data_IF_590630799571
#
_entry.id   IF_590630799571
#
_cell.length_a   1.000
_cell.length_b   1.000
_cell.length_c   1.000
_cell.angle_alpha   90.00
_cell.angle_beta   90.00
_cell.angle_gamma   90.00
#
_symmetry.space_group_name_H-M   'P 1'
#
loop_
_entity.id
_entity.type
_entity.pdbx_description
1 polymer ?
#
# COMPACT_ATOMS: atom_id res chain seq x y z
N UNK A 1 -1.72 8.08 31.83
CA UNK A 1 -3.25 8.10 31.44
C UNK A 1 -3.31 7.62 29.82
N UNK A 2 -2.37 8.14 28.92
CA UNK A 2 -2.25 7.40 27.71
C UNK A 2 -2.15 5.92 27.62
N UNK A 3 -1.63 5.21 28.15
CA UNK A 3 -1.69 3.60 28.20
C UNK A 3 -3.50 3.30 28.75
N UNK A 4 -3.89 3.59 29.46
CA UNK A 4 -5.18 4.01 30.09
C UNK A 4 -6.15 4.05 28.60
N UNK A 5 -6.08 4.92 27.64
CA UNK A 5 -6.71 5.18 26.89
C UNK A 5 -6.51 3.99 25.69
N UNK A 6 -5.58 3.89 25.11
CA UNK A 6 -4.51 3.02 24.32
C UNK A 6 -5.33 1.63 24.51
N UNK A 7 -5.46 0.53 26.27
CA UNK A 7 -6.05 -0.49 26.98
C UNK A 7 -7.81 -0.10 26.08
N UNK A 8 -8.13 1.40 26.67
CA UNK A 8 -9.75 1.24 26.22
C UNK A 8 -10.14 1.20 24.97
N UNK A 9 -9.71 1.73 24.32
CA UNK A 9 -9.30 1.17 22.88
C UNK A 9 -9.30 -0.01 22.31
N UNK A 10 -8.01 -0.89 22.47
CA UNK A 10 -8.14 -2.03 22.18
C UNK A 10 -9.47 -2.54 22.90
N UNK A 11 -10.08 -2.87 24.26
CA UNK A 11 -10.94 -3.70 24.70
C UNK A 11 -12.12 -2.98 23.88
N UNK A 12 -12.63 -2.13 23.61
CA UNK A 12 -13.59 -1.75 22.71
C UNK A 12 -13.59 -2.08 21.57
N UNK A 13 -12.57 -2.07 20.92
CA UNK A 13 -12.13 -2.59 19.16
C UNK A 13 -12.33 -4.19 19.12
N UNK A 14 -11.90 -4.86 19.83
CA UNK A 14 -11.89 -6.51 20.60
C UNK A 14 -13.21 -6.30 20.83
N UNK A 15 -14.11 -5.88 21.58
CA UNK A 15 -15.51 -6.21 21.45
C UNK A 15 -16.48 -5.90 20.64
N UNK A 16 -16.72 -4.81 19.68
CA UNK A 16 -17.11 -4.54 18.43
C UNK A 16 -16.68 -5.48 17.47
N UNK A 17 -15.75 -6.24 17.41
CA UNK A 17 -15.34 -7.05 16.09
C UNK A 17 -16.00 -8.58 16.87
N UNK A 18 -16.37 -8.80 17.97
CA UNK A 18 -16.37 -10.14 18.45
C UNK A 18 -18.27 -9.81 18.34
N UNK A 19 -18.47 -8.72 18.61
CA UNK A 19 -20.20 -8.30 18.53
C UNK A 19 -21.00 -8.24 16.84
N UNK A 20 -19.98 -8.02 15.82
CA UNK A 20 -20.00 -8.37 14.42
C UNK A 20 -19.82 -9.30 13.78
N UNK A 21 -18.94 -10.14 14.74
CA UNK A 21 -19.22 -11.26 13.55
C UNK A 21 -20.17 -12.37 14.66
N UNK A 22 -20.89 -11.92 15.11
CA UNK A 22 -22.05 -12.77 15.82
C UNK A 22 -23.79 -12.00 15.67
N UNK A 23 -23.34 -11.26 14.67
CA UNK A 23 -24.98 -10.59 14.49
C UNK A 23 -25.25 -9.84 15.09
N UNK A 24 -24.48 -9.52 16.11
CA UNK A 24 -25.46 -8.78 17.76
C UNK A 24 -25.11 -7.20 16.94
N UNK A 25 -26.10 -6.23 17.31
CA UNK A 25 -26.33 -4.57 17.60
C UNK A 25 -25.03 -4.50 17.94
N UNK A 26 -24.16 -3.37 17.38
CA UNK A 26 -22.68 -2.91 17.40
C UNK A 26 -22.68 -1.72 18.04
N UNK A 27 -23.51 -0.70 18.08
CA UNK A 27 -24.27 0.94 18.01
C UNK A 27 -23.69 0.71 19.32
N UNK A 28 -23.86 0.28 20.24
CA UNK A 28 -23.31 0.94 21.74
C UNK A 28 -21.86 0.88 22.09
N UNK A 29 -21.58 -0.12 21.19
CA UNK A 29 -19.63 -0.45 21.42
C UNK A 29 -19.23 0.19 20.42
N UNK A 30 -19.68 0.99 19.41
CA UNK A 30 -19.09 1.51 18.26
C UNK A 30 -19.12 3.11 18.86
N UNK A 31 -19.87 3.65 19.49
CA UNK A 31 -20.21 4.51 20.26
C UNK A 31 -19.02 5.03 21.32
N UNK A 32 -19.20 3.68 21.96
CA UNK A 32 -17.15 3.77 22.64
C UNK A 32 -16.06 4.11 22.58
N UNK A 33 -16.12 2.50 21.84
CA UNK A 33 -14.98 3.04 20.31
C UNK A 33 -14.80 4.40 19.92
N UNK A 34 -15.51 4.98 18.86
CA UNK A 34 -15.44 6.50 18.50
C UNK A 34 -14.97 7.45 20.14
N UNK A 35 -15.44 7.46 21.06
CA UNK A 35 -15.55 8.40 22.06
C UNK A 35 -14.04 7.79 23.15
N UNK A 36 -13.64 6.65 23.11
CA UNK A 36 -12.16 6.39 23.45
C UNK A 36 -11.33 6.94 22.41
N UNK A 37 -11.60 6.53 21.10
CA UNK A 37 -10.20 7.19 19.96
C UNK A 37 -10.50 8.45 20.03
N UNK A 38 -11.61 9.51 20.16
CA UNK A 38 -11.43 10.70 20.11
C UNK A 38 -10.68 11.55 21.38
N UNK A 39 -11.11 10.82 22.58
CA UNK A 39 -10.32 11.03 23.89
C UNK A 39 -8.70 10.79 24.40
N UNK A 40 -8.16 9.85 23.28
CA UNK A 40 -7.05 9.46 22.72
C UNK A 40 -6.32 10.12 21.81
N UNK A 41 -6.98 10.89 20.62
CA UNK A 41 -6.42 11.91 19.70
C UNK A 41 -6.26 12.99 20.28
N UNK A 42 -7.07 13.37 21.69
CA UNK A 42 -6.92 14.97 22.15
C UNK A 42 -6.13 14.71 22.93
N UNK A 43 -5.80 13.46 23.77
CA UNK A 43 -4.41 13.81 24.41
C UNK A 43 -3.04 14.10 24.45
N UNK A 44 -3.33 12.96 22.55
CA UNK A 44 -1.95 12.62 22.08
C UNK A 44 -1.51 14.53 21.37
N UNK A 45 -2.61 14.89 21.06
CA UNK A 45 -2.63 16.67 20.39
C UNK A 45 -2.07 17.76 21.71
N UNK A 46 -2.81 17.45 22.69
CA UNK A 46 -2.34 17.93 23.84
C UNK A 46 -0.59 18.00 24.49
N UNK A 47 -0.53 16.52 24.35
CA UNK A 47 1.21 16.33 24.89
C UNK A 47 2.24 16.34 23.97
N UNK A 48 1.47 16.23 22.37
CA UNK A 48 2.36 17.04 21.45
C UNK A 48 3.15 18.46 21.49
N UNK A 49 2.10 19.08 21.84
CA UNK A 49 2.42 20.86 21.98
C UNK A 49 3.88 20.83 22.77
N UNK A 50 4.48 20.25 23.24
CA UNK A 50 5.57 20.15 24.49
C UNK A 50 6.53 19.14 24.31
N UNK A 51 6.54 18.20 23.65
CA UNK A 51 7.50 17.73 22.66
C UNK A 51 8.14 17.33 21.32
N UNK A 52 7.82 18.38 20.32
CA UNK A 52 8.25 18.14 19.31
C UNK A 52 9.31 18.23 18.90
N UNK A 53 9.99 19.24 19.36
CA UNK A 53 11.31 19.46 18.57
C UNK A 53 12.24 18.05 18.51
N UNK A 54 12.20 17.69 19.58
CA UNK A 54 12.61 16.56 20.24
C UNK A 54 12.40 15.20 19.50
N UNK A 55 11.49 14.69 19.64
CA UNK A 55 10.70 13.93 18.37
C UNK A 55 10.60 14.16 17.02
N UNK A 56 10.83 14.88 16.38
CA UNK A 56 10.79 15.59 15.16
C UNK A 56 12.34 15.19 14.44
N UNK A 57 13.30 15.93 15.61
CA UNK A 57 14.53 15.36 15.32
C UNK A 57 15.01 13.53 14.64
N UNK A 58 15.02 13.28 16.18
CA UNK A 58 14.66 11.50 16.21
C UNK A 58 14.10 10.87 15.30
N UNK A 59 12.79 11.31 15.04
CA UNK A 59 12.35 10.31 13.82
C UNK A 59 12.82 10.97 12.19
N UNK A 60 13.08 12.08 12.15
CA UNK A 60 14.03 12.60 11.32
C UNK A 60 15.08 11.94 10.71
N UNK A 61 16.02 11.82 11.91
CA UNK A 61 17.63 11.46 11.70
C UNK A 61 17.02 9.65 11.56
N UNK A 62 16.34 9.27 12.23
CA UNK A 62 16.03 7.45 12.23
C UNK A 62 15.47 7.54 10.85
N UNK A 63 14.40 8.22 9.98
CA UNK A 63 14.44 8.57 8.68
C UNK A 63 15.26 8.37 7.57
N UNK A 64 16.00 9.38 7.82
CA UNK A 64 17.15 9.72 7.28
C UNK A 64 18.49 7.99 7.64
N UNK A 65 18.29 7.40 8.83
CA UNK A 65 19.56 6.41 8.59
C UNK A 65 18.33 5.42 7.82
N UNK A 66 17.69 5.44 7.94
CA UNK A 66 16.76 4.24 7.03
C UNK A 66 16.63 4.34 5.76
N UNK A 67 16.88 5.80 5.10
CA UNK A 67 16.92 6.62 3.43
C UNK A 67 18.55 6.33 3.55
N UNK A 68 19.71 6.50 3.90
CA UNK A 68 20.57 5.87 3.71
C UNK A 68 20.58 4.51 3.54
N UNK A 69 20.43 3.67 4.86
CA UNK A 69 20.55 2.28 4.78
C UNK A 69 19.76 1.64 3.17
N UNK A 70 18.72 2.29 2.78
CA UNK A 70 17.92 2.07 1.95
C UNK A 70 18.45 2.60 0.38
N UNK A 71 19.03 3.95 0.34
CA UNK A 71 19.95 4.19 -0.81
C UNK A 71 20.72 3.22 -1.46
N UNK A 72 20.97 2.00 -0.77
CA UNK A 72 22.16 0.99 -1.58
C UNK A 72 20.96 0.04 -2.25
N UNK A 73 20.19 0.06 -1.94
CA UNK A 73 18.99 -0.85 -2.38
C UNK A 73 18.03 -0.34 -3.66
N UNK A 74 18.58 0.48 -3.87
CA UNK A 74 17.68 1.43 -5.50
C UNK A 74 18.67 0.91 -6.55
N UNK A 75 17.68 0.06 -7.37
CA UNK A 75 17.73 -0.19 -8.97
C UNK A 75 17.87 0.70 -9.43
N UNK A 76 19.11 1.08 -10.43
CA UNK A 76 18.99 1.78 -12.27
C UNK A 76 18.08 1.24 -13.09
N UNK A 77 17.33 2.08 -13.57
CA UNK A 77 16.55 1.26 -14.91
C UNK A 77 16.89 1.77 -15.54
N UNK A 78 17.33 0.63 -16.62
CA UNK A 78 18.34 0.63 -17.59
C UNK A 78 17.52 0.44 -18.94
N UNK A 79 18.13 0.49 -20.13
CA UNK A 79 17.18 -0.23 -21.36
C UNK A 79 16.92 -2.09 -21.13
N UNK A 80 17.25 -2.54 -20.27
CA UNK A 80 17.08 -3.81 -20.20
C UNK A 80 15.86 -4.21 -19.79
N UNK A 81 16.29 -3.17 -18.79
CA UNK A 81 15.24 -3.91 -17.39
C UNK A 81 13.82 -2.74 -17.87
N UNK A 82 13.83 -2.01 -19.07
CA UNK A 82 12.47 -2.07 -19.51
C UNK A 82 12.24 -2.70 -20.63
N UNK A 83 13.07 -3.71 -21.38
CA UNK A 83 12.49 -4.60 -22.32
C UNK A 83 12.33 -5.58 -21.38
N UNK A 84 12.82 -6.06 -20.14
CA UNK A 84 12.38 -7.25 -19.42
C UNK A 84 10.65 -7.48 -18.75
N UNK A 85 9.85 -6.30 -19.24
CA UNK A 85 8.74 -6.38 -19.04
C UNK A 85 7.78 -6.68 -19.85
N UNK A 86 7.38 -8.09 -19.47
CA UNK A 86 6.34 -8.95 -20.26
C UNK A 86 5.10 -8.72 -19.87
N UNK A 87 4.18 -8.78 -21.29
CA UNK A 87 2.46 -9.19 -20.28
C UNK A 87 2.33 -10.17 -19.58
N UNK A 88 1.19 -10.26 -18.80
CA UNK A 88 0.91 -11.34 -18.04
C UNK A 88 -0.69 -11.27 -18.05
N UNK A 89 -1.25 -13.12 -18.27
CA UNK A 89 -2.58 -12.79 -18.02
C UNK A 89 -3.49 -12.60 -17.14
N UNK A 90 -4.76 -11.74 -16.90
CA UNK A 90 -5.15 -11.49 -15.53
C UNK A 90 -7.39 -11.68 -15.98
N UNK A 91 -7.71 -11.43 -15.11
CA UNK A 91 -9.09 -11.42 -15.41
C UNK A 91 -9.57 -10.29 -15.82
N UNK A 92 -9.13 -8.99 -15.36
CA UNK A 92 -9.25 -7.92 -15.48
C UNK A 92 -9.06 -7.16 -17.13
N UNK A 93 -8.39 -7.62 -18.09
CA UNK A 93 -7.65 -7.93 -19.08
C UNK A 93 -7.67 -9.06 -20.22
N UNK A 94 -8.33 -8.38 -21.36
CA UNK A 94 -7.87 -9.43 -22.16
C UNK A 94 -6.30 -10.01 -22.50
N UNK A 95 -5.96 -9.99 -23.53
CA UNK A 95 -4.47 -9.98 -24.27
C UNK A 95 -4.15 -8.87 -24.89
N UNK A 96 -4.61 -8.05 -25.24
CA UNK A 96 -4.87 -6.71 -26.06
C UNK A 96 -4.67 -6.05 -24.83
N UNK A 97 -5.31 -5.97 -23.73
CA UNK A 97 -5.41 -5.23 -22.47
C UNK A 97 -3.87 -5.21 -21.65
N UNK A 98 -3.69 -6.71 -21.64
CA UNK A 98 -2.37 -6.70 -20.79
C UNK A 98 -0.92 -6.49 -22.34
N UNK A 99 -1.14 -6.55 -22.86
CA UNK A 99 -0.17 -6.24 -23.81
C UNK A 99 0.29 -4.30 -23.91
N UNK A 100 -0.96 -3.62 -23.61
CA UNK A 100 -1.25 -2.24 -23.37
C UNK A 100 -1.13 -2.06 -22.12
N UNK A 101 -1.11 -3.19 -20.68
CA UNK A 101 -0.78 -2.50 -19.86
C UNK A 101 0.80 -2.93 -19.46
N UNK A 102 1.34 -3.71 -20.16
CA UNK A 102 2.76 -3.70 -20.23
C UNK A 102 3.78 -3.02 -20.76
N UNK A 103 3.16 -2.46 -22.14
CA UNK A 103 3.71 -0.98 -22.67
C UNK A 103 3.64 0.26 -21.68
N UNK A 104 2.56 0.10 -20.83
CA UNK A 104 2.22 1.19 -20.03
C UNK A 104 3.39 1.50 -18.63
N UNK A 105 3.81 0.21 -18.24
CA UNK A 105 4.35 -0.03 -17.34
C UNK A 105 6.02 0.21 -17.88
N UNK A 106 6.59 0.05 -19.43
CA UNK A 106 7.57 0.47 -20.33
C UNK A 106 7.87 1.84 -20.19
N UNK A 107 6.53 2.36 -20.57
CA UNK A 107 6.74 4.05 -20.68
C UNK A 107 6.80 4.84 -19.01
N UNK A 108 6.09 4.15 -17.95
CA UNK A 108 6.30 4.54 -16.83
C UNK A 108 7.90 4.43 -16.02
N UNK A 109 8.63 3.58 -16.48
CA UNK A 109 9.89 3.21 -16.15
C UNK A 109 11.05 4.83 -16.79
N UNK A 110 10.41 4.70 -18.38
CA UNK A 110 10.66 6.04 -19.00
C UNK A 110 10.97 6.96 -18.28
N UNK A 111 9.76 7.54 -17.74
CA UNK A 111 9.48 8.89 -16.89
C UNK A 111 9.83 8.79 -15.65
N UNK A 112 10.49 7.60 -15.02
CA UNK A 112 10.75 7.57 -13.85
C UNK A 112 12.49 7.78 -13.70
N UNK A 113 12.76 7.47 -14.88
CA UNK A 113 14.29 8.06 -15.08
C UNK A 113 14.68 9.09 -15.21
N UNK A 114 13.40 9.79 -15.06
CA UNK A 114 13.52 11.60 -15.64
C UNK A 114 13.32 11.96 -14.27
N UNK A 115 13.58 11.34 -13.15
CA UNK A 115 13.60 12.16 -11.55
C UNK A 115 14.99 11.50 -10.82
N UNK A 116 14.75 11.70 -9.60
CA UNK A 116 16.25 11.34 -8.92
C UNK A 116 15.78 10.06 -8.21
N UNK A 117 16.65 8.82 -8.62
CA UNK A 117 16.94 7.79 -7.52
C UNK A 117 16.00 7.91 -6.07
N UNK A 118 15.26 6.65 -6.48
CA UNK A 118 14.46 6.55 -5.30
C UNK A 118 13.14 7.19 -5.51
N UNK A 119 12.85 8.19 -6.10
CA UNK A 119 11.50 8.50 -5.98
C UNK A 119 10.64 7.59 -7.22
N UNK A 120 9.45 7.74 -6.98
CA UNK A 120 8.29 7.04 -7.16
C UNK A 120 7.49 7.70 -8.46
N UNK A 121 7.29 7.08 -9.96
CA UNK A 121 5.95 7.52 -10.28
C UNK A 121 4.84 6.77 -10.53
N UNK A 122 3.55 7.32 -11.02
CA UNK A 122 3.02 6.46 -11.07
C UNK A 122 2.09 7.09 -11.92
N UNK A 123 0.86 6.13 -12.38
CA UNK A 123 -0.13 6.89 -12.97
C UNK A 123 -1.36 5.90 -13.25
N UNK A 124 -2.74 6.49 -13.38
CA UNK A 124 -4.11 5.72 -13.62
C UNK A 124 -4.69 5.36 -14.93
N UNK A 125 -5.16 4.59 -15.26
CA UNK A 125 -5.88 3.83 -16.20
C UNK A 125 -7.18 3.45 -16.48
N UNK A 126 -8.30 3.83 -17.13
CA UNK A 126 -9.56 2.95 -17.17
C UNK A 126 -9.12 1.77 -17.48
N UNK A 127 -10.37 0.82 -17.74
CA UNK A 127 -10.17 -0.95 -18.06
C UNK A 127 -9.85 -0.70 -19.50
N UNK A 128 -10.44 0.01 -20.09
CA UNK A 128 -10.25 0.13 -21.67
C UNK A 128 -8.16 0.61 -21.55
N UNK A 129 -7.64 0.53 -20.94
CA UNK A 129 -6.12 1.15 -20.57
C UNK A 129 -6.02 2.80 -21.74
N UNK A 130 -7.27 3.69 -21.63
CA UNK A 130 -6.93 5.25 -21.66
C UNK A 130 -6.70 5.60 -20.23
N UNK A 131 -5.33 6.48 -20.33
CA UNK A 131 -5.00 7.28 -19.26
C UNK A 131 -5.90 8.25 -18.35
N UNK A 132 -6.07 7.55 -17.09
CA UNK A 132 -6.80 8.95 -16.43
C UNK A 132 -5.96 9.86 -15.30
N UNK A 133 -5.66 11.14 -16.36
CA UNK A 133 -4.89 12.47 -16.03
C UNK A 133 -3.74 11.65 -16.50
N UNK A 134 -2.60 12.28 -15.31
CA UNK A 134 -1.24 12.71 -16.18
C UNK A 134 -0.19 11.85 -15.39
N UNK A 135 0.87 12.22 -14.92
CA UNK A 135 1.91 11.57 -14.10
C UNK A 135 1.90 11.69 -12.63
N UNK A 136 1.75 10.75 -11.73
CA UNK A 136 1.94 11.44 -10.41
C UNK A 136 3.37 11.01 -10.06
N UNK A 137 4.40 12.12 -9.28
CA UNK A 137 5.28 11.90 -9.06
C UNK A 137 5.81 12.14 -7.45
N UNK A 138 6.62 11.25 -6.69
CA UNK A 138 6.41 10.87 -5.05
C UNK A 138 7.26 12.29 -5.04
N UNK A 139 6.15 12.99 -3.77
CA UNK A 139 7.55 14.40 -3.31
C UNK A 139 8.82 13.53 -2.49
N UNK A 140 8.80 12.77 -1.73
CA UNK A 140 10.14 11.95 -1.28
C UNK A 140 10.50 10.37 -1.84
N UNK A 141 11.36 9.82 -1.74
CA UNK A 141 11.80 8.88 -2.05
C UNK A 141 10.59 7.35 -1.33
N UNK A 142 10.86 6.52 -2.16
CA UNK A 142 9.71 5.66 -2.11
C UNK A 142 8.13 5.62 -1.32
N UNK A 143 7.69 6.58 -1.93
CA UNK A 143 6.09 7.27 -1.73
C UNK A 143 5.48 7.41 -3.09
N UNK A 144 4.80 7.68 -3.27
CA UNK A 144 3.74 8.10 -4.42
C UNK A 144 2.00 8.14 -4.06
N UNK A 145 1.95 9.32 -4.31
CA UNK A 145 0.19 9.69 -3.91
C UNK A 145 -0.11 9.24 -5.10
N UNK A 146 -1.25 8.49 -5.07
CA UNK A 146 -2.41 8.03 -6.28
C UNK A 146 -3.62 8.63 -6.06
N UNK A 147 -4.53 9.11 -7.39
CA UNK A 147 -5.59 10.02 -7.17
C UNK A 147 -6.72 8.59 -6.95
N UNK A 148 -7.54 8.24 -6.40
CA UNK A 148 -8.95 7.44 -6.33
C UNK A 148 -10.45 8.29 -7.59
N UNK A 149 -10.97 7.61 -8.04
CA UNK A 149 -11.73 7.30 -9.07
C UNK A 149 -13.06 6.68 -8.57
N UNK A 150 -14.20 7.22 -9.34
CA UNK A 150 -15.47 6.62 -9.25
C UNK A 150 -15.67 5.69 -9.77
N UNK A 151 -14.76 5.55 -11.19
CA UNK A 151 -15.35 4.35 -11.94
C UNK A 151 -14.12 3.36 -11.36
N UNK A 152 -14.02 1.90 -12.26
CA UNK A 152 -13.29 0.91 -12.00
C UNK A 152 -11.58 1.11 -12.51
N UNK A 153 -10.72 1.08 -11.76
CA UNK A 153 -9.31 1.93 -12.83
C UNK A 153 -8.41 0.92 -12.37
N UNK A 154 -7.25 0.67 -12.85
CA UNK A 154 -6.27 0.74 -13.01
C UNK A 154 -5.18 1.43 -12.63
N UNK A 155 -4.47 1.42 -10.89
CA UNK A 155 -3.43 1.84 -10.93
C UNK A 155 -1.74 1.28 -11.26
N UNK A 156 -0.90 1.69 -11.27
CA UNK A 156 0.63 1.56 -11.73
C UNK A 156 1.24 2.36 -11.57
N UNK A 157 2.49 1.81 -10.26
CA UNK A 157 3.54 2.72 -9.99
C UNK A 157 5.28 1.48 -10.12
N UNK A 158 6.18 2.75 -9.98
CA UNK A 158 7.48 1.98 -9.95
C UNK A 158 7.92 1.94 -8.96
N UNK A 159 8.92 0.78 -8.10
CA UNK A 159 9.48 0.37 -6.88
C UNK A 159 11.06 0.62 -7.42
N UNK A 160 11.92 1.73 -6.95
CA UNK A 160 12.85 1.83 -6.94
C UNK A 160 13.69 0.68 -6.62
N UNK A 161 13.69 0.09 -5.66
CA UNK A 161 13.92 -1.25 -5.06
C UNK A 161 13.95 -2.72 -6.01
N UNK A 162 12.56 -3.11 -6.73
CA UNK A 162 12.41 -4.02 -7.07
C UNK A 162 11.44 -5.10 -6.50
N UNK A 163 11.28 -4.88 -5.42
CA UNK A 163 10.58 -5.21 -4.35
C UNK A 163 9.03 -4.70 -5.07
N UNK A 164 8.60 -6.58 -4.54
CA UNK A 164 6.69 -6.27 -4.69
C UNK A 164 6.16 -5.00 -3.72
N UNK A 165 4.75 -5.26 -3.58
CA UNK A 165 4.44 -4.04 -2.37
C UNK A 165 4.69 -3.80 -1.49
N UNK A 166 4.15 -2.93 -0.89
CA UNK A 166 4.68 -2.52 0.35
C UNK A 166 3.31 -2.03 1.77
N UNK A 167 3.25 -2.53 3.04
CA UNK A 167 2.23 -2.69 3.68
C UNK A 167 1.09 -1.21 3.34
N UNK A 168 1.79 -0.40 2.78
CA UNK A 168 1.43 1.22 2.69
C UNK A 168 0.05 0.63 1.16
N UNK A 169 0.82 0.26 0.25
CA UNK A 169 0.42 0.13 -1.06
C UNK A 169 -1.09 -0.90 -1.14
N UNK A 170 -0.64 -2.49 -0.27
CA UNK A 170 -1.84 -3.15 0.25
C UNK A 170 -3.12 -2.35 0.76
N UNK A 171 -2.46 -1.78 1.87
CA UNK A 171 -3.75 -1.02 2.81
C UNK A 171 -4.54 -0.06 1.44
N UNK A 172 -3.86 1.06 0.45
CA UNK A 172 -4.44 1.49 -0.04
C UNK A 172 -4.71 0.95 -1.31
N UNK A 173 -4.75 -0.05 -1.85
CA UNK A 173 -5.70 -1.28 -2.80
C UNK A 173 -6.92 -1.18 -1.98
N UNK A 174 -6.89 -1.85 -0.81
CA UNK A 174 -7.70 -2.28 -0.21
C UNK A 174 -9.57 -1.26 -0.04
N UNK A 175 -8.91 -0.18 0.59
CA UNK A 175 -9.21 0.86 0.85
C UNK A 175 -9.85 1.76 -0.19
N UNK A 176 -9.79 1.28 -1.43
CA UNK A 176 -10.19 1.89 -2.55
C UNK A 176 -11.03 0.87 -3.58
N UNK A 177 -12.40 1.14 -3.10
CA UNK A 177 -13.32 -0.12 -3.95
C UNK A 177 -13.33 -0.38 -5.15
N UNK A 178 -13.40 0.91 -6.46
CA UNK A 178 -13.04 1.31 -7.78
C UNK A 178 -11.49 0.98 -8.45
N UNK A 179 -11.04 0.55 -7.20
CA UNK A 179 -9.12 0.34 -7.58
C UNK A 179 -9.13 -1.55 -7.87
N UNK A 180 -9.68 -1.59 -9.69
CA UNK A 180 -9.44 -2.88 -9.78
C UNK A 180 -8.29 -3.56 -9.77
N UNK A 181 -7.43 -2.88 -10.05
CA UNK A 181 -5.78 -3.72 -9.95
C UNK A 181 -5.04 -2.52 -9.33
N UNK A 182 -3.90 -2.78 -9.07
CA UNK A 182 -3.09 -2.24 -8.79
C UNK A 182 -1.62 -2.98 -9.04
N UNK A 183 -0.96 -2.02 -9.80
CA UNK A 183 0.45 -2.94 -10.19
C UNK A 183 1.73 -2.22 -9.83
N UNK A 184 2.94 -2.84 -9.55
CA UNK A 184 4.10 -2.29 -9.11
C UNK A 184 4.93 -2.87 -10.24
N UNK A 185 5.83 -2.10 -10.86
CA UNK A 185 7.04 -2.54 -11.62
C UNK A 185 7.95 -2.19 -11.04
N UNK A 186 9.18 -2.97 -10.57
CA UNK A 186 10.33 -3.15 -10.67
C UNK A 186 11.42 -1.98 -11.39
N UNK A 187 12.30 -1.21 -10.90
CA UNK A 187 13.46 -0.74 -11.84
C UNK A 187 14.32 -2.04 -12.34
N UNK A 188 14.19 -3.50 -12.28
CA UNK A 188 15.11 -4.21 -12.81
C UNK A 188 14.20 -4.53 -13.81
N UNK A 189 12.96 -4.63 -14.13
CA UNK A 189 11.63 -4.34 -15.23
C UNK A 189 10.90 -5.47 -14.44
N UNK A 190 10.97 -6.41 -12.83
CA UNK A 190 9.71 -7.15 -12.66
C UNK A 190 8.38 -6.86 -12.24
N UNK A 191 7.65 -6.96 -13.21
CA UNK A 191 5.84 -6.75 -12.14
C UNK A 191 5.36 -7.75 -11.87
N UNK A 192 4.46 -6.80 -10.30
CA UNK A 192 3.85 -7.06 -9.35
C UNK A 192 2.30 -7.09 -9.89
N UNK A 193 1.38 -7.63 -9.12
CA UNK A 193 -0.15 -7.09 -9.85
C UNK A 193 -0.61 -7.70 -8.60
N UNK A 194 -2.08 -6.85 -8.17
CA UNK A 194 -2.82 -6.91 -7.16
C UNK A 194 -4.55 -7.26 -7.98
N UNK A 195 -5.22 -7.68 -8.39
CA UNK A 195 -6.22 -7.48 -8.93
C UNK A 195 -7.92 -8.50 -8.03
N UNK A 196 -8.79 -7.50 -7.68
CA UNK A 196 -9.89 -7.54 -7.11
C UNK A 196 -10.54 -8.95 -8.23
N UNK A 197 -11.03 -9.36 -7.80
CA UNK A 197 -12.49 -10.54 -8.54
C UNK A 197 -13.26 -10.53 -8.13
N UNK A 198 -15.05 -11.05 -9.01
CA UNK A 198 -16.05 -10.73 -8.42
C UNK A 198 -16.49 -11.46 -7.55
N UNK A 199 -15.43 -12.03 -6.96
CA UNK A 199 -15.52 -12.89 -5.49
C UNK A 199 -14.63 -12.04 -4.28
N UNK A 200 -13.82 -10.66 -4.37
CA UNK A 200 -13.50 -10.13 -3.55
C UNK A 200 -14.58 -9.75 -2.36
N UNK A 201 -14.28 -9.81 -1.15
CA UNK A 201 -14.92 -9.50 0.22
C UNK A 201 -13.93 -8.51 0.26
N UNK A 202 -14.69 -7.02 -0.26
CA UNK A 202 -13.94 -5.86 0.62
C UNK A 202 -13.56 -5.64 2.21
N UNK A 203 -14.90 -5.87 2.93
CA UNK A 203 -14.82 -6.21 4.19
C UNK A 203 -13.45 -6.76 4.89
N UNK A 204 -13.65 -8.39 4.61
CA UNK A 204 -12.44 -8.58 5.02
C UNK A 204 -11.17 -8.58 4.58
N UNK A 205 -10.19 -7.91 3.12
CA UNK A 205 -9.79 -7.64 2.74
C UNK A 205 -9.10 -6.37 3.35
N UNK A 206 -10.18 -5.04 3.83
CA UNK A 206 -10.14 -4.17 4.09
C UNK A 206 -9.42 -4.45 5.79
N UNK A 207 -9.89 -5.42 6.62
CA UNK A 207 -9.33 -5.63 8.10
C UNK A 207 -8.08 -6.29 8.23
N UNK A 208 -8.06 -7.34 7.06
CA UNK A 208 -6.58 -7.63 6.97
C UNK A 208 -5.17 -6.85 6.42
N UNK A 209 -6.13 -6.23 5.55
CA UNK A 209 -4.74 -5.06 5.54
C UNK A 209 -4.57 -3.99 6.29
N UNK A 210 -5.70 -3.58 7.25
CA UNK A 210 -5.08 -3.28 8.00
C UNK A 210 -4.37 -3.09 9.00
N UNK A 211 -4.71 -4.91 9.53
CA UNK A 211 -3.94 -5.65 10.06
C UNK A 211 -2.61 -5.56 9.95
N UNK A 212 -2.20 -6.20 8.60
CA UNK A 212 -0.82 -6.02 7.84
C UNK A 212 -0.44 -5.07 8.34
N UNK A 213 -0.89 -3.93 8.18
CA UNK A 213 -0.38 -2.24 8.12
C UNK A 213 -0.03 -1.68 9.44
N UNK A 214 -0.79 -1.89 10.45
CA UNK A 214 -0.54 -2.01 11.83
C UNK A 214 0.34 -2.68 12.43
N UNK A 215 0.91 -3.90 12.01
CA UNK A 215 1.72 -5.01 12.32
C UNK A 215 3.15 -4.31 11.99
N UNK A 216 2.87 -4.24 10.60
CA UNK A 216 4.38 -3.28 9.77
C UNK A 216 5.01 -2.12 10.65
N UNK A 217 4.10 -1.32 11.60
CA UNK A 217 4.38 -0.02 11.62
C UNK A 217 5.14 -0.45 13.26
N UNK A 218 5.13 -1.54 13.69
CA UNK A 218 6.01 -1.61 14.83
C UNK A 218 7.42 -1.40 14.65
N UNK A 219 7.90 -0.62 15.46
CA UNK A 219 9.05 0.20 15.36
C UNK A 219 10.43 -1.20 15.82
N UNK A 220 10.54 -2.17 16.61
CA UNK A 220 10.67 -2.98 16.82
C UNK A 220 11.30 -3.83 15.52
N UNK A 221 10.35 -4.12 14.79
CA UNK A 221 10.63 -5.40 13.17
C UNK A 221 11.83 -4.33 12.34
N UNK A 222 12.26 -5.71 11.81
CA UNK A 222 13.30 -5.16 10.76
C UNK A 222 12.80 -5.25 9.88
N UNK A 223 13.36 -4.73 8.58
CA UNK A 223 12.99 -4.37 7.04
C UNK A 223 12.35 -5.97 6.55
N UNK A 224 13.53 -6.49 7.22
CA UNK A 224 13.12 -8.52 6.77
C UNK A 224 12.05 -8.70 7.38
N UNK A 225 11.85 -8.83 8.45
CA UNK A 225 10.29 -9.24 9.43
C UNK A 225 8.96 -8.38 8.62
N UNK A 226 9.04 -7.64 7.90
CA UNK A 226 8.19 -6.59 7.50
C UNK A 226 7.97 -7.40 6.30
N UNK A 227 9.21 -7.80 5.16
CA UNK A 227 8.96 -8.30 3.82
C UNK A 227 8.26 -9.46 4.26
N UNK A 228 8.68 -10.25 4.82
CA UNK A 228 7.90 -11.56 5.67
C UNK A 228 6.43 -11.64 5.76
N UNK A 229 6.57 -10.64 6.82
CA UNK A 229 4.80 -10.13 6.97
C UNK A 229 4.02 -10.02 5.42
N UNK A 230 4.67 -9.54 4.35
CA UNK A 230 3.88 -8.82 3.50
C UNK A 230 3.81 -10.46 2.51
N UNK A 231 5.24 -10.92 1.88
CA UNK A 231 4.92 -11.93 1.50
C UNK A 231 3.91 -13.34 2.20
N UNK A 232 3.79 -13.16 3.46
CA UNK A 232 2.89 -14.04 3.95
C UNK A 232 1.29 -13.47 3.44
N UNK A 233 1.14 -12.11 4.06
CA UNK A 233 -0.26 -11.60 3.14
C UNK A 233 -0.62 -12.12 1.55
N UNK A 234 0.56 -11.98 0.68
CA UNK A 234 0.44 -12.14 -0.72
C UNK A 234 0.27 -13.36 -0.80
N UNK A 235 0.78 -14.70 -0.21
CA UNK A 235 0.78 -16.01 0.00
C UNK A 235 -1.00 -16.23 0.12
N UNK A 236 -1.64 -16.07 0.96
CA UNK A 236 -3.03 -16.00 1.39
C UNK A 236 -4.05 -14.95 0.88
N UNK A 237 -3.61 -14.03 -0.42
CA UNK A 237 -4.47 -13.24 -0.22
C UNK A 237 -6.00 -13.62 -1.31
N UNK A 238 -5.47 -14.58 -1.82
CA UNK A 238 -6.90 -15.63 -2.65
C UNK A 238 -8.01 -15.72 -2.09
N UNK A 239 -7.70 -15.78 -0.57
CA UNK A 239 -8.81 -15.84 0.33
C UNK A 239 -9.36 -14.92 0.83
N UNK A 240 -9.38 -13.96 0.33
CA UNK A 240 -10.15 -12.48 0.17
C UNK A 240 -10.57 -12.31 -1.16
N UNK A 241 -10.47 -13.12 -2.08
CA UNK A 241 -10.89 -12.98 -3.75
C UNK A 241 -10.05 -12.41 -4.33
N UNK A 242 -8.86 -12.20 -3.93
CA UNK A 242 -8.01 -10.69 -4.85
C UNK A 242 -6.95 -11.94 -5.68
N UNK A 243 -6.24 -11.54 -6.73
CA UNK A 243 -5.11 -12.71 -7.20
C UNK A 243 -4.05 -11.51 -6.72
N UNK A 244 -2.98 -12.72 -6.94
CA UNK A 244 -1.56 -11.97 -6.79
C UNK A 244 -1.10 -12.77 -7.99
N UNK A 245 0.20 -11.66 -8.59
CA UNK A 245 0.92 -11.73 -9.81
C UNK A 245 2.14 -11.28 -9.39
N UNK A 246 3.26 -12.25 -9.43
CA UNK A 246 4.84 -11.90 -9.31
C UNK A 246 5.28 -13.11 -10.51
N UNK A 247 5.88 -11.42 -11.41
CA UNK A 247 6.32 -11.72 -12.57
C UNK A 247 7.79 -11.60 -12.83
N UNK A 248 8.02 -13.17 -12.95
CA UNK A 248 9.44 -14.42 -12.96
C UNK A 248 8.63 -15.43 -12.33
N UNK A 249 8.08 -16.40 -12.85
CA UNK A 249 8.39 -17.58 -12.79
C UNK A 249 8.34 -17.88 -14.22
#
# INVERSE_FOLDING_TARGET
MRRDLERRVRKYQRRFLAEDAVGVDTGPTAVKLKAARKALTAFVQDTDGKQDEGRTRLQSARNNAILKETSGSYKEITMQSIQNVQPFACETLDAAGSRALANAHKKLLLEARKVPLGVEKARCYGLDMQPLGGYYTGEKAGSVRISNFSEPYIAIHNHPSGLTFSPGDILGFAHRDSMQMLTVVGNDGTVYALEKTAATNSCLLKKAALSLYDAANDPSLTRQAIMNLVTHFLGEVTQYGVHYYAGRD
#
